data_IF_365727779220
#
_entry.id   IF_365727779220
#
_cell.length_a   1.000
_cell.length_b   1.000
_cell.length_c   1.000
_cell.angle_alpha   90.00
_cell.angle_beta   90.00
_cell.angle_gamma   90.00
#
_symmetry.space_group_name_H-M   'P 1'
#
loop_
_entity.id
_entity.type
_entity.pdbx_description
1 polymer ?
#
# COMPACT_ATOMS: atom_id res chain seq x y z
N UNK A 1 -26.45 -4.41 40.29
CA UNK A 1 -25.97 -4.92 42.09
C UNK A 1 -24.57 -5.75 41.07
N UNK A 2 -23.39 -5.40 41.80
CA UNK A 2 -22.37 -6.27 41.24
C UNK A 2 -22.31 -7.49 42.16
N UNK A 3 -22.44 -8.68 41.76
CA UNK A 3 -22.07 -9.75 42.54
C UNK A 3 -21.28 -10.05 43.59
N UNK A 4 -20.18 -9.45 43.68
CA UNK A 4 -18.93 -9.74 44.32
C UNK A 4 -18.41 -8.61 44.91
N UNK A 5 -18.27 -7.94 46.56
CA UNK A 5 -17.38 -7.07 47.12
C UNK A 5 -15.57 -7.04 46.88
N UNK A 6 -15.00 -8.15 46.34
CA UNK A 6 -13.74 -8.42 46.05
C UNK A 6 -13.40 -7.60 44.45
N UNK A 7 -12.19 -6.46 44.50
CA UNK A 7 -11.68 -5.97 43.72
C UNK A 7 -11.92 -7.05 42.23
N UNK A 8 -11.42 -7.85 42.85
CA UNK A 8 -10.33 -9.30 41.91
C UNK A 8 -11.91 -10.15 41.26
N UNK A 9 -12.37 -10.36 42.31
CA UNK A 9 -13.51 -11.52 41.91
C UNK A 9 -14.57 -10.59 40.64
N UNK A 10 -14.92 -9.60 40.86
CA UNK A 10 -15.07 -8.20 39.77
C UNK A 10 -14.67 -8.10 38.98
N UNK A 11 -13.59 -8.01 38.79
CA UNK A 11 -12.90 -7.77 37.16
C UNK A 11 -12.86 -9.73 37.02
N UNK A 12 -12.96 -10.73 37.72
CA UNK A 12 -13.17 -11.50 36.70
C UNK A 12 -14.69 -11.98 36.09
N UNK A 13 -15.73 -11.60 37.16
CA UNK A 13 -17.09 -11.80 36.39
C UNK A 13 -16.82 -10.49 35.62
N UNK A 14 -16.92 -9.30 35.28
CA UNK A 14 -16.54 -8.49 34.63
C UNK A 14 -15.75 -9.31 32.84
N UNK A 15 -14.95 -9.71 33.10
CA UNK A 15 -14.30 -10.49 31.76
C UNK A 15 -15.12 -11.74 31.16
N UNK A 16 -15.63 -12.63 32.19
CA UNK A 16 -16.39 -13.61 31.95
C UNK A 16 -17.68 -13.51 31.35
N UNK A 17 -18.50 -12.56 32.15
CA UNK A 17 -19.55 -11.65 31.31
C UNK A 17 -19.14 -11.37 29.71
N UNK A 18 -18.19 -10.41 29.36
CA UNK A 18 -17.83 -9.71 28.24
C UNK A 18 -17.88 -10.68 27.14
N UNK A 19 -16.79 -12.78 27.71
CA UNK A 19 -16.72 -13.22 26.64
C UNK A 19 -17.96 -14.07 26.45
N UNK A 20 -19.11 -14.55 27.57
CA UNK A 20 -20.02 -14.74 27.34
C UNK A 20 -21.23 -14.03 26.03
N UNK A 21 -21.33 -12.71 26.76
CA UNK A 21 -22.13 -11.89 25.91
C UNK A 21 -21.31 -10.63 25.37
N UNK A 22 -20.78 -11.00 24.48
CA UNK A 22 -19.63 -10.74 23.45
C UNK A 22 -20.48 -9.80 22.90
N UNK A 23 -21.65 -10.32 21.86
CA UNK A 23 -22.57 -9.52 21.20
C UNK A 23 -23.23 -8.22 21.98
N UNK A 24 -23.65 -8.32 22.67
CA UNK A 24 -24.43 -7.74 23.63
C UNK A 24 -23.20 -6.55 23.93
N UNK A 25 -22.33 -6.86 24.71
CA UNK A 25 -21.35 -5.78 24.64
C UNK A 25 -20.30 -4.90 23.43
N UNK A 26 -20.32 -5.54 22.58
CA UNK A 26 -19.92 -4.95 20.78
C UNK A 26 -21.39 -3.86 20.43
N UNK A 27 -22.63 -4.45 20.98
CA UNK A 27 -23.90 -3.71 20.26
C UNK A 27 -23.56 -2.20 20.91
N UNK A 28 -23.49 -2.59 22.61
CA UNK A 28 -23.76 -1.36 23.25
C UNK A 28 -22.78 -0.50 23.24
N UNK A 29 -21.32 -1.04 22.90
CA UNK A 29 -20.30 0.03 22.61
C UNK A 29 -20.23 0.83 20.88
N UNK A 30 -21.38 0.16 20.41
CA UNK A 30 -21.30 0.52 19.13
C UNK A 30 -22.48 1.56 19.12
N UNK A 31 -23.30 1.59 19.79
CA UNK A 31 -24.47 2.54 20.40
C UNK A 31 -24.12 3.85 21.43
N UNK A 32 -22.73 3.26 21.90
CA UNK A 32 -22.10 4.45 22.76
C UNK A 32 -21.54 5.35 21.77
N UNK A 33 -20.62 4.74 21.06
CA UNK A 33 -19.98 5.24 19.84
C UNK A 33 -20.54 6.34 19.03
N UNK A 34 -22.03 5.79 18.64
CA UNK A 34 -22.85 6.60 17.81
C UNK A 34 -23.33 7.75 18.32
N UNK A 35 -23.66 7.24 20.07
CA UNK A 35 -24.26 8.77 20.99
C UNK A 35 -23.27 9.49 21.71
N UNK A 36 -22.19 9.25 21.57
CA UNK A 36 -21.12 10.02 21.72
C UNK A 36 -19.62 10.04 20.86
N UNK A 37 -19.99 10.60 19.82
CA UNK A 37 -18.60 10.75 18.51
C UNK A 37 -17.52 11.26 18.78
N UNK A 38 -17.89 12.62 19.76
CA UNK A 38 -16.84 13.67 20.21
C UNK A 38 -16.06 13.18 21.46
N UNK A 39 -16.86 12.45 22.50
CA UNK A 39 -16.43 11.56 23.44
C UNK A 39 -15.26 10.68 22.85
N UNK A 40 -15.87 9.52 22.41
CA UNK A 40 -14.56 8.99 22.00
C UNK A 40 -13.66 9.25 20.91
N UNK A 41 -14.05 10.34 19.92
CA UNK A 41 -12.62 11.21 19.14
C UNK A 41 -11.46 11.35 20.17
N UNK A 42 -12.47 12.02 21.25
CA UNK A 42 -11.02 12.79 22.39
C UNK A 42 -10.87 11.99 23.15
N UNK A 43 -11.48 11.04 23.24
CA UNK A 43 -10.42 10.00 24.11
C UNK A 43 -9.57 8.97 23.60
N UNK A 44 -9.67 8.53 22.25
CA UNK A 44 -8.84 8.08 20.95
C UNK A 44 -7.75 9.26 20.79
N UNK A 45 -7.81 10.28 21.03
CA UNK A 45 -6.47 11.55 20.71
C UNK A 45 -6.14 11.59 21.96
N UNK A 46 -6.37 11.76 22.79
CA UNK A 46 -5.78 11.67 23.80
C UNK A 46 -4.79 9.85 24.41
N UNK A 47 -5.28 8.98 23.64
CA UNK A 47 -4.84 7.27 23.64
C UNK A 47 -3.33 7.61 22.65
N UNK A 48 -3.83 8.32 21.78
CA UNK A 48 -2.61 8.26 20.87
C UNK A 48 -1.54 8.98 20.82
N UNK A 49 -2.50 10.82 21.29
CA UNK A 49 -1.07 11.22 22.00
C UNK A 49 -0.44 11.44 23.22
N UNK A 50 -0.67 10.25 24.59
CA UNK A 50 0.15 9.06 25.41
C UNK A 50 0.78 8.33 25.23
N UNK A 51 0.86 7.79 23.83
CA UNK A 51 1.22 6.44 22.88
C UNK A 51 1.57 6.16 21.65
N UNK A 52 1.79 7.59 21.85
CA UNK A 52 2.58 8.12 20.15
C UNK A 52 3.64 6.88 19.68
N UNK A 53 4.61 7.10 20.76
CA UNK A 53 5.91 6.24 20.38
C UNK A 53 5.74 4.80 20.36
N UNK A 54 4.97 3.77 20.92
CA UNK A 54 4.52 2.78 20.49
C UNK A 54 4.06 2.37 19.63
N UNK A 55 2.46 3.30 19.56
CA UNK A 55 1.77 3.23 18.02
C UNK A 55 3.05 3.46 17.08
N UNK A 56 3.72 4.56 17.04
CA UNK A 56 4.60 4.88 15.58
C UNK A 56 5.71 3.41 15.84
N UNK A 57 5.83 2.38 17.00
CA UNK A 57 7.00 1.28 16.64
C UNK A 57 5.89 0.42 15.99
N UNK A 58 4.75 0.17 16.31
CA UNK A 58 3.98 -1.12 16.07
C UNK A 58 3.51 -1.07 14.79
N UNK A 59 3.41 0.33 14.12
CA UNK A 59 3.26 1.13 12.64
C UNK A 59 4.31 0.63 11.93
N UNK A 60 5.44 0.81 12.14
CA UNK A 60 6.59 0.43 11.87
C UNK A 60 7.06 -0.86 11.41
N UNK A 61 6.64 -1.65 12.44
CA UNK A 61 6.84 -2.99 12.76
C UNK A 61 5.99 -3.59 11.44
N UNK A 62 4.06 -3.20 11.60
CA UNK A 62 3.54 -4.04 10.68
C UNK A 62 4.17 -3.53 8.86
N UNK A 63 4.39 -2.19 8.68
CA UNK A 63 4.59 -2.04 7.46
C UNK A 63 5.88 -2.98 7.13
N UNK A 64 6.93 -2.70 7.84
CA UNK A 64 8.39 -3.63 7.30
C UNK A 64 7.93 -5.28 7.34
N UNK A 65 7.14 -5.69 8.05
CA UNK A 65 6.19 -7.26 7.93
C UNK A 65 5.72 -7.43 6.44
N UNK A 66 4.97 -6.29 6.17
CA UNK A 66 4.07 -6.44 5.35
C UNK A 66 4.63 -5.28 4.49
N UNK A 67 4.96 -5.33 3.41
CA UNK A 67 5.50 -4.02 2.22
C UNK A 67 4.68 -4.50 1.44
N UNK A 68 4.18 -5.64 0.88
CA UNK A 68 3.05 -6.01 -0.19
C UNK A 68 1.90 -5.13 -0.01
N UNK A 69 1.13 -5.52 1.19
CA UNK A 69 -0.48 -4.72 1.62
C UNK A 69 -0.03 -3.36 1.87
N UNK A 70 1.48 -2.64 2.21
CA UNK A 70 1.73 -1.00 2.51
C UNK A 70 1.55 -0.72 0.54
N UNK A 71 2.16 -1.38 0.00
CA UNK A 71 1.97 -0.69 -1.65
C UNK A 71 1.03 -0.65 -1.98
N UNK A 72 -0.54 -2.10 -1.67
CA UNK A 72 -1.11 -1.86 -2.73
C UNK A 72 -2.13 -1.06 -2.06
N UNK A 73 -2.26 -0.89 -0.60
CA UNK A 73 -3.00 0.05 -0.07
C UNK A 73 -2.67 1.53 -0.30
N UNK A 74 -1.52 1.97 -0.52
CA UNK A 74 -0.91 2.85 -1.17
C UNK A 74 -1.83 2.98 -2.72
N UNK A 75 -1.33 2.35 -3.89
CA UNK A 75 -1.99 1.97 -5.28
C UNK A 75 -3.30 2.44 -5.01
N UNK A 76 -4.33 1.66 -4.45
CA UNK A 76 -5.53 1.60 -4.32
C UNK A 76 -5.83 3.45 -3.75
N UNK A 77 -5.74 4.31 -2.77
CA UNK A 77 -5.87 5.48 -2.42
C UNK A 77 -4.72 6.47 -3.65
N UNK A 78 -4.15 5.97 -3.79
CA UNK A 78 -3.67 7.01 -5.71
C UNK A 78 -4.27 7.14 -6.45
N UNK A 79 -4.95 5.86 -6.74
CA UNK A 79 -6.07 5.85 -8.01
C UNK A 79 -7.41 6.27 -7.39
N UNK A 80 -7.67 6.24 -6.05
CA UNK A 80 -9.16 7.07 -5.91
C UNK A 80 -8.77 8.38 -5.76
N UNK A 81 -7.31 9.16 -4.89
CA UNK A 81 -7.29 10.55 -5.14
C UNK A 81 -7.26 11.02 -6.38
N UNK A 82 -6.95 10.27 -7.62
CA UNK A 82 -7.23 10.96 -9.31
C UNK A 82 -8.32 10.41 -9.79
N UNK A 83 -9.42 9.71 -8.91
CA UNK A 83 -10.22 9.21 -9.97
C UNK A 83 -10.51 8.48 -10.91
N UNK A 84 -9.49 7.46 -10.56
CA UNK A 84 -8.79 7.35 -11.80
C UNK A 84 -9.71 5.81 -12.15
N UNK A 85 -10.43 6.01 -13.40
CA UNK A 85 -11.45 4.69 -13.74
C UNK A 85 -10.99 3.62 -13.86
N UNK A 86 -11.54 2.49 -13.67
CA UNK A 86 -11.66 1.00 -13.89
C UNK A 86 -10.35 0.30 -12.50
N UNK A 87 -10.29 -1.07 -12.89
CA UNK A 87 -9.11 -1.51 -11.84
C UNK A 87 -8.47 -3.13 -12.51
N UNK A 88 -7.54 -3.23 -12.49
CA UNK A 88 -6.88 -4.86 -12.87
C UNK A 88 -6.74 -5.60 -11.46
N UNK A 89 -7.04 -6.62 -11.87
CA UNK A 89 -6.85 -7.70 -10.98
C UNK A 89 -5.67 -8.56 -10.57
N UNK A 90 -5.47 -9.46 -9.78
CA UNK A 90 -4.36 -9.95 -9.26
C UNK A 90 -3.66 -11.03 -10.64
N UNK A 91 -4.33 -11.71 -11.16
CA UNK A 91 -4.41 -13.17 -12.16
C UNK A 91 -4.15 -11.85 -13.71
N UNK A 92 -4.77 -10.87 -14.10
CA UNK A 92 -4.48 -9.77 -15.31
C UNK A 92 -3.08 -9.29 -15.07
N UNK A 93 -2.74 -8.94 -14.01
CA UNK A 93 -1.60 -8.53 -13.72
C UNK A 93 -0.43 -9.66 -13.70
N UNK A 94 -0.22 -11.07 -13.38
CA UNK A 94 0.06 -12.32 -13.20
C UNK A 94 0.42 -12.61 -15.24
N UNK A 95 -0.66 -12.54 -15.59
CA UNK A 95 -1.21 -12.44 -17.39
C UNK A 95 -0.20 -11.74 -17.91
N UNK A 96 0.25 -10.36 -17.36
CA UNK A 96 0.88 -9.32 -18.14
C UNK A 96 2.34 -9.50 -17.77
N UNK A 97 2.79 -9.79 -16.68
CA UNK A 97 4.19 -10.38 -16.57
C UNK A 97 4.61 -11.47 -17.06
N UNK A 98 3.56 -12.43 -17.06
CA UNK A 98 3.90 -13.66 -18.01
C UNK A 98 4.06 -13.16 -19.32
N UNK A 99 2.99 -12.66 -20.10
CA UNK A 99 3.52 -12.62 -21.38
C UNK A 99 4.30 -11.02 -22.11
N UNK A 100 4.97 -10.55 -20.48
CA UNK A 100 6.15 -9.66 -20.94
C UNK A 100 7.44 -10.39 -20.95
N UNK A 101 7.14 -12.08 -20.49
CA UNK A 101 8.68 -12.80 -20.16
C UNK A 101 9.10 -12.42 -19.31
N UNK A 102 8.92 -11.82 -17.75
CA UNK A 102 9.44 -11.47 -16.13
C UNK A 102 10.36 -10.20 -16.84
N UNK A 103 9.95 -9.38 -18.01
CA UNK A 103 10.94 -8.18 -18.41
C UNK A 103 10.35 -6.93 -18.21
N UNK A 104 11.05 -6.09 -17.90
CA UNK A 104 11.10 -4.73 -17.94
C UNK A 104 10.56 -3.71 -18.94
N UNK A 105 8.98 -3.17 -19.24
CA UNK A 105 8.86 -2.62 -20.54
C UNK A 105 9.49 -1.56 -21.65
N UNK A 106 10.66 -1.07 -20.33
CA UNK A 106 11.38 0.04 -20.57
C UNK A 106 13.29 -0.42 -21.14
N UNK A 107 13.62 -0.72 -20.10
CA UNK A 107 15.00 -1.10 -20.10
C UNK A 107 15.48 -2.73 -20.65
N UNK A 108 14.24 -3.75 -20.45
CA UNK A 108 14.18 -4.90 -20.82
C UNK A 108 14.75 -5.76 -20.49
N UNK A 109 15.11 -5.54 -19.12
CA UNK A 109 15.82 -6.34 -18.27
C UNK A 109 15.12 -7.41 -17.53
N UNK A 110 15.26 -8.75 -16.91
CA UNK A 110 14.56 -9.04 -16.23
C UNK A 110 14.79 -8.33 -14.88
N UNK A 111 13.80 -8.40 -14.10
CA UNK A 111 13.74 -8.18 -12.83
C UNK A 111 12.25 -8.24 -11.82
N UNK A 112 12.42 -8.14 -10.56
CA UNK A 112 11.25 -7.75 -10.20
C UNK A 112 10.07 -6.14 -10.50
N UNK A 113 9.54 -7.09 -10.91
CA UNK A 113 8.26 -5.93 -11.69
C UNK A 113 7.16 -5.50 -10.85
N UNK A 114 6.70 -4.22 -11.22
CA UNK A 114 6.09 -2.81 -10.58
C UNK A 114 4.96 -2.50 -11.50
N UNK A 115 3.77 -2.63 -10.97
CA UNK A 115 2.65 -1.97 -12.41
C UNK A 115 3.47 -0.51 -12.74
N UNK A 116 3.21 -0.17 -13.18
CA UNK A 116 3.56 1.33 -14.11
C UNK A 116 2.35 1.88 -14.94
N UNK A 117 1.88 3.11 -14.93
CA UNK A 117 0.88 3.55 -15.74
C UNK A 117 1.16 4.01 -17.18
N UNK A 118 1.02 4.06 -18.01
CA UNK A 118 1.39 4.16 -19.80
C UNK A 118 1.31 5.94 -19.20
N UNK A 119 -0.04 6.12 -19.38
CA UNK A 119 -0.46 7.57 -19.12
C UNK A 119 -0.39 7.83 -17.29
N UNK A 120 0.32 8.44 -16.68
CA UNK A 120 0.09 8.66 -15.27
C UNK A 120 -1.53 8.79 -14.84
N UNK A 121 -1.68 8.52 -13.55
CA UNK A 121 -3.20 8.80 -12.66
C UNK A 121 -3.22 10.44 -12.76
N UNK A 122 -2.28 10.67 -12.26
CA UNK A 122 -2.50 12.45 -12.45
C UNK A 122 -2.13 13.32 -13.99
N UNK A 123 -2.04 12.73 -14.66
CA UNK A 123 -2.90 13.10 -16.10
C UNK A 123 -3.54 12.68 -17.00
N UNK A 124 -4.73 11.88 -15.75
CA UNK A 124 -5.94 11.30 -16.69
C UNK A 124 -5.77 9.89 -16.63
N UNK A 125 -4.84 9.52 -16.52
CA UNK A 125 -4.55 7.70 -17.03
C UNK A 125 -5.25 6.98 -16.17
N UNK A 126 -5.79 5.91 -16.42
CA UNK A 126 -6.68 4.94 -15.73
C UNK A 126 -6.11 4.16 -14.76
N UNK A 127 -6.96 3.45 -14.04
CA UNK A 127 -6.18 1.92 -13.57
C UNK A 127 -7.06 0.62 -13.71
N UNK A 128 -6.85 0.65 -15.17
CA UNK A 128 -7.22 -0.77 -15.96
C UNK A 128 -6.10 -1.35 -16.39
N UNK A 129 -5.76 -2.32 -16.64
CA UNK A 129 -4.81 -3.24 -17.19
C UNK A 129 -4.08 -2.84 -18.43
N UNK A 130 -5.06 -2.29 -19.38
CA UNK A 130 -4.72 -1.59 -20.94
C UNK A 130 -3.45 -0.67 -20.43
N UNK A 131 -3.54 0.26 -19.26
CA UNK A 131 -2.70 1.38 -19.32
C UNK A 131 -1.94 1.10 -17.79
N UNK A 132 -1.54 -0.26 -18.36
CA UNK A 132 -0.51 -0.82 -17.29
C UNK A 132 1.01 -1.23 -17.90
N UNK A 133 1.97 -1.21 -17.28
CA UNK A 133 3.16 -1.73 -18.29
C UNK A 133 3.77 -2.23 -17.04
N UNK A 134 4.79 -3.51 -16.88
CA UNK A 134 5.80 -4.45 -16.11
C UNK A 134 7.04 -3.21 -16.31
N UNK A 135 7.26 -2.51 -14.92
CA UNK A 135 8.50 -1.85 -15.27
C UNK A 135 9.41 -2.40 -13.98
N UNK A 136 10.71 -2.44 -14.06
CA UNK A 136 11.30 -2.41 -12.87
C UNK A 136 11.08 -1.50 -12.18
N UNK A 137 11.79 -1.03 -10.23
CA UNK A 137 11.52 -0.08 -9.30
C UNK A 137 12.75 1.28 -10.42
N UNK A 138 13.35 0.35 -10.51
CA UNK A 138 14.35 1.49 -10.98
C UNK A 138 14.01 2.55 -12.35
N UNK A 139 13.09 1.52 -13.51
CA UNK A 139 12.42 2.77 -14.90
C UNK A 139 11.06 3.42 -13.66
N UNK A 140 10.29 2.95 -12.78
CA UNK A 140 9.23 3.13 -12.76
C UNK A 140 9.33 4.58 -11.65
N UNK A 141 10.12 4.26 -10.90
CA UNK A 141 10.80 5.46 -9.71
C UNK A 141 11.40 6.81 -10.70
N UNK A 142 11.91 6.69 -11.95
CA UNK A 142 12.28 7.49 -12.77
C UNK A 142 10.98 8.54 -13.46
N UNK A 143 10.24 7.75 -14.34
CA UNK A 143 9.50 8.03 -15.47
C UNK A 143 9.09 9.54 -14.87
N UNK A 144 7.90 9.42 -13.97
CA UNK A 144 7.02 10.70 -13.23
C UNK A 144 5.91 11.12 -13.98
N UNK A 145 6.24 10.84 -15.38
CA UNK A 145 5.82 11.34 -16.94
C UNK A 145 4.84 10.07 -17.59
N UNK A 146 4.34 10.76 -19.02
CA UNK A 146 3.52 9.41 -19.94
C UNK A 146 4.81 8.35 -20.00
N UNK A 147 4.35 7.55 -20.83
CA UNK A 147 4.86 6.10 -21.39
C UNK A 147 6.19 7.21 -22.72
N UNK A 148 5.04 7.93 -23.89
CA UNK A 148 6.04 8.36 -24.69
C UNK A 148 7.43 9.54 -24.19
N UNK A 149 6.83 10.13 -23.50
CA UNK A 149 7.91 11.12 -22.70
C UNK A 149 9.30 10.23 -21.96
N UNK A 150 8.75 9.30 -21.36
CA UNK A 150 10.10 8.27 -20.63
C UNK A 150 10.74 7.33 -21.90
N UNK A 151 10.05 6.98 -22.57
CA UNK A 151 10.82 6.26 -24.47
C UNK A 151 11.97 7.27 -24.82
N UNK A 152 11.00 8.36 -25.02
CA UNK A 152 11.88 9.63 -25.70
C UNK A 152 13.20 10.13 -25.18
N UNK A 153 13.06 10.45 -24.00
CA UNK A 153 13.93 10.24 -22.75
C UNK A 153 15.18 9.49 -22.75
N UNK A 154 14.29 8.42 -22.96
CA UNK A 154 15.95 7.38 -22.71
C UNK A 154 16.54 6.90 -24.05
N UNK A 155 15.79 7.44 -24.96
CA UNK A 155 16.34 7.21 -26.31
C UNK A 155 17.55 8.33 -26.64
N UNK A 156 17.22 9.52 -26.05
CA UNK A 156 18.06 10.66 -25.93
C UNK A 156 19.01 10.32 -24.72
N UNK A 157 19.35 9.79 -23.70
CA UNK A 157 20.29 9.02 -22.98
C UNK A 157 21.38 8.42 -23.35
N UNK A 158 20.35 7.09 -24.60
CA UNK A 158 21.46 6.05 -25.35
C UNK A 158 22.35 6.71 -26.24
N UNK A 159 22.00 7.47 -27.04
CA UNK A 159 22.12 8.31 -28.05
C UNK A 159 23.49 9.08 -27.65
N UNK A 160 23.69 10.02 -26.33
CA UNK A 160 24.63 10.53 -25.40
C UNK A 160 25.68 9.49 -24.67
N UNK A 161 25.67 8.23 -24.74
CA UNK A 161 26.28 7.29 -24.08
C UNK A 161 27.61 6.82 -25.17
N UNK A 162 28.71 7.43 -24.69
CA UNK A 162 29.91 6.83 -25.77
C UNK A 162 30.36 5.65 -25.81
N UNK A 163 30.95 5.23 -27.17
CA UNK A 163 30.67 3.46 -26.95
C UNK A 163 31.48 3.60 -26.09
N UNK A 164 31.19 1.85 -25.60
CA UNK A 164 31.53 1.41 -24.51
C UNK A 164 33.01 0.77 -25.37
N UNK A 165 34.36 1.26 -24.68
CA UNK A 165 35.58 0.94 -25.42
C UNK A 165 35.36 -0.94 -24.51
N UNK A 166 35.16 -1.48 -25.64
CA UNK A 166 35.66 -2.96 -25.23
C UNK A 166 37.38 -3.31 -25.35
N UNK A 167 37.33 -3.14 -24.02
CA UNK A 167 38.99 -3.54 -23.96
C UNK A 167 39.04 -5.22 -24.28
N UNK A 168 39.84 -5.57 -25.20
CA UNK A 168 40.43 -6.63 -25.28
C UNK A 168 41.56 -6.95 -23.89
N UNK A 169 41.29 -8.05 -23.18
CA UNK A 169 42.37 -8.61 -22.50
C UNK A 169 42.86 -9.65 -23.68
N UNK A 170 43.92 -9.23 -24.55
CA UNK A 170 44.78 -10.36 -24.81
C UNK A 170 45.73 -10.53 -23.81
N UNK A 171 46.05 -11.54 -23.74
CA UNK A 171 47.03 -12.23 -22.51
C UNK A 171 46.76 -13.54 -22.40
#
# INVERSE_FOLDING_TARGET
>A
MVPYRDPEQRRAYGRDWMRRNADTARTAMQRWRERHPEAHRAENAAYYARHAERVKRRIARYHRANPAVVRAKSHKHRALRFAAEGAFTPAEWDELVLASGGRCAYCGELAALEPDHRTALSRGGSNRIENILPACHRCNARKHRTEAEFRARLAAEKDRQPPVQLTSRAG
#
